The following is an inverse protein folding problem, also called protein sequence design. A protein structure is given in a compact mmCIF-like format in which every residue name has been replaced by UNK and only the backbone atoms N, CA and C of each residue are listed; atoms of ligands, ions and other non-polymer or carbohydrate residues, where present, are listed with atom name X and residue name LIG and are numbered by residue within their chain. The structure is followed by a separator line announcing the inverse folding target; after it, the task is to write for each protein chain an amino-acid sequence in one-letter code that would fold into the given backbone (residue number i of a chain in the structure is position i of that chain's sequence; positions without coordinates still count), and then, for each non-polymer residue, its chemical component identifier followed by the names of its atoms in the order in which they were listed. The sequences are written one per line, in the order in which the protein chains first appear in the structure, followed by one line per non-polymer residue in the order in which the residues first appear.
data_IF_758391739899
#
_entry.id   IF_758391739899
#
_cell.length_a   1.000
_cell.length_b   1.000
_cell.length_c   1.000
_cell.angle_alpha   90.00
_cell.angle_beta   90.00
_cell.angle_gamma   90.00
#
_symmetry.space_group_name_H-M   'P 1'
#
loop_
_entity.id
_entity.type
_entity.pdbx_description
1 polymer ?
#
# COMPACT_ATOMS: atom_id res chain seq x y z
N UNK A 1 48.84 -33.80 -5.62
CA UNK A 1 49.26 -32.64 -6.41
C UNK A 1 47.45 -32.62 -6.88
N UNK A 2 46.94 -31.84 -5.48
CA UNK A 2 45.77 -30.92 -5.70
C UNK A 2 45.66 -29.83 -6.48
N UNK A 3 44.93 -29.88 -7.64
CA UNK A 3 45.25 -28.09 -8.23
C UNK A 3 44.14 -27.52 -7.58
N UNK A 4 44.11 -26.31 -6.72
CA UNK A 4 43.27 -25.80 -6.72
C UNK A 4 42.37 -24.47 -7.53
N UNK A 5 41.39 -24.97 -7.91
CA UNK A 5 40.57 -23.97 -8.56
C UNK A 5 40.39 -22.43 -8.12
N UNK A 6 41.15 -21.74 -8.36
CA UNK A 6 41.07 -20.31 -7.85
C UNK A 6 39.46 -19.51 -8.90
N UNK A 7 38.35 -19.65 -7.99
CA UNK A 7 37.09 -18.99 -8.36
C UNK A 7 37.10 -17.60 -8.45
N UNK A 8 37.77 -17.35 -9.29
CA UNK A 8 37.32 -15.43 -9.83
C UNK A 8 36.04 -14.51 -10.00
N UNK A 9 36.05 -14.33 -8.68
CA UNK A 9 34.92 -13.63 -8.06
C UNK A 9 34.98 -12.53 -9.58
N UNK A 10 33.99 -12.54 -10.28
CA UNK A 10 33.79 -11.81 -11.06
C UNK A 10 33.15 -10.82 -10.62
N UNK A 11 33.70 -9.37 -11.03
CA UNK A 11 32.76 -8.16 -10.61
C UNK A 11 32.63 -7.86 -11.81
N UNK A 12 30.92 -7.96 -11.79
CA UNK A 12 29.96 -7.61 -12.51
C UNK A 12 29.84 -6.09 -12.75
N UNK A 13 30.78 -5.58 -14.15
CA UNK A 13 30.33 -4.20 -14.44
C UNK A 13 28.84 -3.90 -14.05
N UNK A 14 27.86 -2.56 -13.54
CA UNK A 14 26.41 -2.49 -13.81
C UNK A 14 26.35 -2.63 -14.89
N UNK A 15 25.44 -3.50 -14.93
CA UNK A 15 24.77 -3.52 -15.99
C UNK A 15 23.88 -2.26 -16.27
N UNK A 16 23.71 -1.91 -17.56
CA UNK A 16 23.07 -0.68 -18.34
C UNK A 16 21.33 -0.89 -17.20
N UNK A 17 21.12 -1.77 -17.52
CA UNK A 17 19.25 -1.98 -16.63
C UNK A 17 19.56 -1.53 -15.17
N UNK A 18 20.80 -2.17 -14.47
CA UNK A 18 21.05 -1.82 -12.83
C UNK A 18 21.54 -0.26 -12.43
N UNK A 19 22.26 0.32 -13.17
CA UNK A 19 22.20 1.69 -13.63
C UNK A 19 20.82 2.55 -13.59
N UNK A 20 20.48 2.30 -14.36
CA UNK A 20 18.90 3.45 -14.54
C UNK A 20 17.76 2.87 -13.40
N UNK A 21 18.11 1.63 -13.05
CA UNK A 21 17.47 1.13 -12.22
C UNK A 21 17.36 2.78 -10.52
N UNK A 22 18.85 2.16 -9.88
CA UNK A 22 19.50 2.81 -9.21
C UNK A 22 19.16 4.16 -9.54
N UNK A 23 19.49 5.10 -10.41
CA UNK A 23 19.31 6.14 -10.77
C UNK A 23 17.90 6.22 -10.66
N UNK A 24 16.43 5.52 -10.92
CA UNK A 24 14.97 5.72 -10.80
C UNK A 24 14.68 5.89 -9.43
N UNK A 25 15.26 4.98 -8.24
CA UNK A 25 15.08 4.63 -7.18
C UNK A 25 15.55 6.01 -6.81
N UNK A 26 16.84 6.67 -6.69
CA UNK A 26 17.31 7.89 -6.50
C UNK A 26 16.66 9.17 -6.93
N UNK A 27 15.90 9.08 -7.61
CA UNK A 27 15.24 10.29 -7.88
C UNK A 27 13.90 10.20 -7.38
N UNK A 28 13.19 9.07 -7.19
CA UNK A 28 12.41 9.08 -6.12
C UNK A 28 12.55 9.65 -4.72
N UNK A 29 13.20 8.76 -4.06
CA UNK A 29 14.21 8.95 -2.99
C UNK A 29 13.98 10.51 -2.79
N UNK A 30 15.17 11.23 -3.92
CA UNK A 30 14.92 12.58 -3.47
C UNK A 30 13.99 13.88 -3.88
N UNK A 31 12.92 13.07 -4.70
CA UNK A 31 11.71 13.79 -5.03
C UNK A 31 11.39 15.35 -4.01
N UNK A 32 11.33 14.88 -2.56
CA UNK A 32 10.88 16.17 -1.67
C UNK A 32 11.47 17.18 -1.58
N UNK A 33 12.95 16.72 -2.32
CA UNK A 33 13.89 18.32 -2.01
C UNK A 33 14.11 19.09 -3.21
N UNK A 34 13.30 18.60 -4.31
CA UNK A 34 13.58 19.70 -5.20
C UNK A 34 12.15 19.43 -6.24
N UNK A 35 10.86 18.63 -5.92
CA UNK A 35 9.78 18.32 -6.36
C UNK A 35 8.23 19.79 -5.80
N UNK A 36 8.13 20.42 -6.48
CA UNK A 36 6.62 21.20 -6.17
C UNK A 36 6.02 20.25 -5.31
N UNK A 37 4.85 21.08 -3.89
CA UNK A 37 3.44 20.20 -3.96
C UNK A 37 3.06 19.73 -4.52
N UNK A 38 2.38 20.25 -5.65
CA UNK A 38 1.89 19.73 -6.50
C UNK A 38 2.43 18.35 -7.13
N UNK A 39 3.42 18.52 -7.49
CA UNK A 39 4.36 17.39 -8.11
C UNK A 39 4.78 16.18 -7.29
N UNK A 40 4.93 16.49 -5.80
CA UNK A 40 4.62 15.17 -4.94
C UNK A 40 3.25 14.70 -4.64
N UNK A 41 2.53 15.57 -4.44
CA UNK A 41 0.79 14.65 -4.96
C UNK A 41 0.63 13.64 -6.00
N UNK A 42 1.07 14.56 -7.61
CA UNK A 42 0.90 13.46 -8.51
C UNK A 42 1.83 12.55 -8.57
N UNK A 43 2.61 12.75 -8.28
CA UNK A 43 4.21 11.78 -8.12
C UNK A 43 3.37 10.77 -6.87
N UNK A 44 3.13 10.92 -5.54
CA UNK A 44 2.61 9.92 -4.76
C UNK A 44 0.97 8.80 -4.98
N UNK A 45 0.71 9.74 -5.82
CA UNK A 45 -0.74 9.28 -6.66
C UNK A 45 -0.30 8.06 -7.65
N UNK A 46 1.05 8.87 -8.45
CA UNK A 46 1.21 7.36 -9.43
C UNK A 46 1.95 6.41 -9.32
N UNK A 47 2.77 6.34 -7.92
CA UNK A 47 3.19 5.61 -7.15
C UNK A 47 2.44 4.65 -6.78
N UNK A 48 1.20 5.38 -5.71
CA UNK A 48 0.34 4.65 -5.52
C UNK A 48 -0.93 3.73 -6.57
N UNK A 49 -0.92 4.29 -7.94
CA UNK A 49 -1.24 3.53 -9.31
C UNK A 49 -0.38 2.24 -9.82
N UNK A 50 0.68 2.69 -9.66
CA UNK A 50 1.46 1.85 -10.12
C UNK A 50 2.15 0.42 -8.92
N UNK A 51 1.73 0.40 -7.70
CA UNK A 51 1.67 -0.39 -6.72
C UNK A 51 0.33 -1.54 -7.18
N UNK A 52 -0.52 -0.83 -7.52
CA UNK A 52 -1.74 -1.29 -7.77
C UNK A 52 -1.42 -2.17 -9.16
N UNK A 53 -0.85 -1.39 -9.79
CA UNK A 53 -0.73 -2.11 -11.49
C UNK A 53 0.43 -3.52 -10.96
N UNK A 54 1.13 -3.41 -10.51
CA UNK A 54 2.45 -4.67 -9.94
C UNK A 54 1.61 -5.38 -9.43
N UNK A 55 0.46 -5.12 -8.32
CA UNK A 55 0.22 -6.08 -7.36
C UNK A 55 -0.79 -7.08 -8.58
N UNK A 56 -1.21 -6.27 -9.32
CA UNK A 56 -2.44 -7.14 -10.05
C UNK A 56 -1.64 -7.37 -11.35
N UNK A 57 -0.57 -7.19 -11.92
CA UNK A 57 0.46 -8.52 -12.69
C UNK A 57 1.07 -9.53 -12.30
N UNK A 58 1.43 -8.83 -10.01
CA UNK A 58 1.72 -10.45 -9.42
C UNK A 58 0.41 -11.46 -9.75
N UNK A 59 -0.76 -11.00 -9.04
CA UNK A 59 -1.86 -11.88 -9.29
C UNK A 59 -2.46 -12.44 -10.50
N UNK A 60 -2.72 -11.76 -11.76
CA UNK A 60 -2.99 -12.35 -12.64
C UNK A 60 -2.01 -12.46 -13.62
N UNK A 61 -1.16 -11.95 -13.68
CA UNK A 61 0.17 -12.56 -14.75
C UNK A 61 1.17 -13.53 -14.10
N UNK A 62 1.56 -13.40 -12.59
CA UNK A 62 2.34 -13.99 -11.85
C UNK A 62 1.62 -15.89 -11.81
N UNK A 63 0.40 -15.08 -10.73
CA UNK A 63 0.09 -16.22 -10.40
C UNK A 63 -1.24 -17.02 -10.63
N UNK A 64 -1.74 -16.41 -11.55
CA UNK A 64 -2.82 -16.69 -12.69
C UNK A 64 -4.36 -16.78 -11.80
N UNK A 65 -4.45 -15.75 -10.72
CA UNK A 65 -5.53 -15.40 -10.66
C UNK A 65 -5.98 -14.16 -10.51
N UNK A 66 -7.05 -14.28 -11.51
CA UNK A 66 -7.90 -12.70 -11.35
C UNK A 66 -8.51 -12.51 -10.24
N UNK A 67 -8.43 -11.59 -9.78
CA UNK A 67 -9.05 -10.69 -8.64
C UNK A 67 -9.62 -9.73 -8.71
N UNK A 68 -10.44 -9.25 -8.63
CA UNK A 68 -10.65 -7.61 -8.61
C UNK A 68 -11.55 -7.36 -7.16
N UNK A 69 -10.86 -7.70 -6.32
CA UNK A 69 -10.96 -7.66 -5.07
C UNK A 69 -10.58 -6.29 -4.45
N UNK A 70 -9.44 -5.62 -4.93
CA UNK A 70 -8.31 -4.95 -4.11
C UNK A 70 -8.70 -3.77 -3.41
N UNK A 71 -10.02 -3.03 -3.98
CA UNK A 71 -10.70 -2.12 -3.00
C UNK A 71 -11.23 -2.50 -1.81
N UNK A 72 -11.73 -3.29 -1.66
CA UNK A 72 -11.49 -3.73 0.21
C UNK A 72 -10.20 -3.36 1.08
N UNK A 73 -9.39 -4.12 0.35
CA UNK A 73 -8.22 -3.50 0.83
C UNK A 73 -7.14 -2.21 1.18
N UNK A 74 -7.60 -1.93 -0.02
CA UNK A 74 -7.30 -0.16 0.10
C UNK A 74 -8.68 0.63 0.83
N UNK A 75 -9.44 0.39 0.79
CA UNK A 75 -10.59 1.09 1.84
C UNK A 75 -10.52 0.59 2.64
N UNK A 76 -10.32 -0.46 3.46
CA UNK A 76 -10.06 -0.81 4.78
C UNK A 76 -8.77 -0.19 5.77
N UNK A 77 -7.93 -0.11 4.75
CA UNK A 77 -6.73 -0.01 5.18
C UNK A 77 -6.57 1.98 5.10
N UNK A 78 -7.35 2.69 4.63
CA UNK A 78 -7.44 4.00 4.65
C UNK A 78 -8.70 4.27 5.94
N UNK A 79 -9.47 3.50 6.38
CA UNK A 79 -10.46 3.51 6.99
C UNK A 79 -10.20 3.11 8.29
N UNK A 80 -9.78 2.07 8.55
CA UNK A 80 -8.71 1.65 10.03
C UNK A 80 -7.80 3.18 10.57
N UNK A 81 -7.04 3.31 9.53
CA UNK A 81 -6.37 4.66 10.03
C UNK A 81 -7.08 5.68 10.46
N UNK A 82 -8.55 6.24 9.81
CA UNK A 82 -9.32 7.24 10.59
C UNK A 82 -9.79 6.67 11.95
N UNK A 83 -10.52 5.92 11.77
CA UNK A 83 -11.24 5.14 13.08
C UNK A 83 -10.22 4.59 14.13
N UNK A 84 -9.08 4.22 14.01
CA UNK A 84 -7.85 4.85 14.88
C UNK A 84 -7.21 5.90 15.72
N UNK A 85 -7.27 6.91 14.32
CA UNK A 85 -6.65 8.42 14.51
C UNK A 85 -7.91 9.31 15.35
N UNK A 86 -9.44 8.54 14.94
CA UNK A 86 -10.31 9.65 15.46
C UNK A 86 -11.10 9.43 16.68
N UNK A 87 -11.27 7.64 16.62
CA UNK A 87 -11.63 7.36 18.44
C UNK A 87 -10.86 6.92 19.28
N UNK A 88 -9.79 6.26 18.96
CA UNK A 88 -8.82 5.82 19.81
C UNK A 88 -7.26 6.91 19.49
N UNK A 89 -7.97 7.93 19.38
CA UNK A 89 -6.53 9.12 19.43
C UNK A 89 -5.27 8.91 19.08
N UNK A 90 -4.99 7.69 18.20
CA UNK A 90 -3.74 7.49 17.75
C UNK A 90 -2.99 8.35 16.78
N UNK A 91 -1.70 8.43 17.34
CA UNK A 91 -0.62 9.08 15.87
C UNK A 91 -1.37 8.12 14.84
N UNK A 92 -1.06 8.90 13.70
CA UNK A 92 -1.00 8.35 12.50
C UNK A 92 0.11 7.59 11.79
N UNK A 93 1.22 7.59 12.70
CA UNK A 93 2.60 6.86 12.44
C UNK A 93 2.01 5.09 13.11
N UNK A 94 0.98 5.00 14.29
CA UNK A 94 0.99 4.08 14.80
C UNK A 94 -0.22 3.60 14.39
N UNK A 95 -0.82 4.31 13.70
CA UNK A 95 -1.88 3.79 13.25
C UNK A 95 -1.78 3.32 11.99
N UNK A 96 -0.97 3.52 11.04
CA UNK A 96 -0.72 2.93 10.02
C UNK A 96 -0.41 1.50 10.25
N UNK A 97 0.57 0.79 11.06
CA UNK A 97 1.04 -0.53 10.88
C UNK A 97 -0.04 -1.32 11.40
N UNK A 98 -0.86 -0.59 12.56
CA UNK A 98 -2.19 -1.38 13.31
C UNK A 98 -3.25 -1.64 11.96
N UNK A 99 -3.26 -0.32 11.16
CA UNK A 99 -4.52 -0.33 9.55
C UNK A 99 -3.88 -1.12 8.56
N UNK A 100 -2.52 -1.96 8.59
CA UNK A 100 -1.98 -3.10 7.89
C UNK A 100 -2.17 -4.10 7.96
N UNK A 101 -2.00 -4.16 9.95
CA UNK A 101 -2.55 -5.38 10.27
C UNK A 101 -4.06 -6.13 10.25
N UNK A 102 -4.83 -5.01 10.25
CA UNK A 102 -6.13 -4.91 10.03
C UNK A 102 -6.77 -5.47 8.89
N UNK A 103 -5.86 -4.86 7.95
CA UNK A 103 -6.29 -4.90 6.24
C UNK A 103 -5.73 -6.71 5.85
N UNK A 104 -4.54 -6.94 6.80
CA UNK A 104 -3.62 -8.62 6.81
C UNK A 104 -4.33 -9.46 7.33
N UNK A 105 -5.24 -9.28 8.32
CA UNK A 105 -6.10 -9.58 9.19
C UNK A 105 -7.50 -10.23 8.23
N UNK A 106 -8.27 -9.28 7.50
CA UNK A 106 -9.22 -9.44 6.75
C UNK A 106 -8.89 -10.22 5.30
N UNK A 107 -7.78 -9.71 4.73
CA UNK A 107 -7.09 -11.06 4.04
C UNK A 107 -6.99 -12.15 3.98
N UNK A 108 -6.61 -12.35 5.55
CA UNK A 108 -6.57 -13.87 5.69
C UNK A 108 -7.83 -14.47 5.84
N UNK A 109 -8.57 -14.05 6.67
CA UNK A 109 -10.25 -14.66 6.67
C UNK A 109 -10.67 -14.53 4.91
N UNK A 110 -10.43 -13.77 4.19
CA UNK A 110 -11.01 -13.98 3.27
C UNK A 110 -10.06 -15.03 2.29
N UNK A 111 -9.10 -15.18 2.22
CA UNK A 111 -8.51 -16.29 1.67
C UNK A 111 -8.60 -17.78 2.23
N UNK A 112 -9.39 -17.98 3.22
CA UNK A 112 -9.92 -19.05 3.39
C UNK A 112 -11.20 -19.53 2.86
N UNK A 113 -11.53 -18.50 2.17
CA UNK A 113 -13.28 -18.43 1.57
C UNK A 113 -13.08 -18.44 -0.01
N UNK A 114 -12.03 -17.60 -0.23
CA UNK A 114 -12.12 -17.24 -1.79
C UNK A 114 -10.91 -18.62 -2.46
N UNK A 115 -9.71 -19.35 -1.91
CA UNK A 115 -9.10 -20.48 -1.97
C UNK A 115 -9.63 -21.66 -2.52
N UNK A 116 -11.05 -21.40 -2.39
CA UNK A 116 -11.80 -22.65 -2.31
C UNK A 116 -12.50 -22.53 -3.87
N UNK A 117 -12.66 -21.41 -4.50
CA UNK A 117 -13.02 -21.10 -5.63
C UNK A 117 -11.89 -21.24 -6.64
N UNK A 118 -12.20 -21.33 -7.83
CA UNK A 118 -11.92 -21.19 -9.09
C UNK A 118 -12.02 -20.77 -10.50
N UNK A 119 -11.26 -20.28 -11.08
CA UNK A 119 -11.17 -19.22 -12.28
C UNK A 119 -12.30 -18.00 -11.92
N UNK A 120 -13.55 -18.18 -12.99
CA UNK A 120 -14.21 -17.09 -12.69
C UNK A 120 -14.75 -16.82 -11.46
N UNK A 121 -15.53 -18.12 -10.82
CA UNK A 121 -15.54 -17.87 -9.52
C UNK A 121 -14.91 -17.29 -8.16
N UNK A 122 -13.71 -17.29 -8.19
CA UNK A 122 -12.66 -16.68 -7.81
C UNK A 122 -12.97 -14.76 -7.97
N UNK A 123 -13.00 -14.96 -9.12
CA UNK A 123 -13.13 -13.29 -9.64
C UNK A 123 -14.18 -12.80 -8.95
N UNK A 124 -15.72 -13.18 -9.67
CA UNK A 124 -16.73 -13.09 -8.52
C UNK A 124 -16.74 -12.76 -6.98
N UNK A 125 -15.89 -13.86 -7.13
CA UNK A 125 -15.51 -14.18 -5.14
C UNK A 125 -14.99 -12.63 -4.27
N UNK A 126 -13.83 -12.56 -5.09
CA UNK A 126 -13.05 -11.56 -4.90
C UNK A 126 -13.91 -10.00 -5.28
N UNK A 127 -14.94 -9.33 -5.76
CA UNK A 127 -15.46 -8.71 -6.51
C UNK A 127 -16.59 -8.23 -5.33
N UNK A 128 -17.36 -9.31 -4.36
CA UNK A 128 -18.52 -10.00 -3.53
C UNK A 128 -18.18 -9.34 -2.61
N UNK A 129 -16.71 -9.93 -2.00
CA UNK A 129 -16.29 -9.81 -0.98
C UNK A 129 -15.88 -8.51 -0.49
N UNK A 130 -15.31 -7.42 -0.95
CA UNK A 130 -15.38 -5.99 -0.46
C UNK A 130 -16.49 -5.55 -0.40
N UNK A 131 -17.56 -5.71 -1.33
CA UNK A 131 -18.67 -4.59 -1.21
C UNK A 131 -19.39 -5.87 0.51
N UNK A 132 -19.15 -6.83 0.35
CA UNK A 132 -20.16 -7.07 1.76
C UNK A 132 -19.53 -6.64 3.06
N UNK A 133 -17.88 -6.45 2.77
CA UNK A 133 -17.78 -5.83 4.14
C UNK A 133 -18.31 -4.18 3.99
N UNK A 134 -17.70 -3.62 2.73
CA UNK A 134 -18.40 -2.16 2.73
C UNK A 134 -19.87 -1.95 3.71
N UNK A 135 -20.88 -2.69 3.51
CA UNK A 135 -22.35 -2.93 3.88
C UNK A 135 -22.25 -3.86 5.36
N UNK A 136 -21.16 -4.09 5.65
CA UNK A 136 -21.83 -4.89 7.00
C UNK A 136 -20.65 -3.47 8.05
N UNK A 137 -19.89 -2.70 7.44
CA UNK A 137 -19.45 -1.51 7.85
C UNK A 137 -20.26 -0.24 8.25
N UNK A 138 -21.05 0.15 6.83
CA UNK A 138 -22.23 0.73 6.97
C UNK A 138 -23.20 1.01 7.62
N UNK A 139 -23.33 -0.44 8.39
CA UNK A 139 -24.25 -0.55 9.88
C UNK A 139 -23.99 -0.42 11.03
N UNK A 140 -22.65 0.00 11.17
CA UNK A 140 -21.79 0.11 12.52
C UNK A 140 -21.88 1.68 12.67
N UNK A 141 -22.23 1.90 13.96
CA UNK A 141 -22.44 3.27 13.97
C UNK A 141 -21.12 3.94 14.59
N UNK A 142 -20.91 2.93 15.18
CA UNK A 142 -19.42 3.36 16.21
C UNK A 142 -17.96 3.81 14.83
N UNK A 143 -18.17 3.43 13.63
CA UNK A 143 -17.17 3.86 12.99
C UNK A 143 -17.88 4.87 11.81
N UNK A 144 -18.99 5.19 12.42
CA UNK A 144 -19.39 6.69 11.24
C UNK A 144 -19.97 6.19 10.23
N UNK A 145 -20.74 5.05 10.29
CA UNK A 145 -21.74 4.06 9.70
C UNK A 145 -21.47 4.58 8.05
N UNK A 146 -22.58 4.98 7.63
CA UNK A 146 -22.43 5.11 5.96
C UNK A 146 -22.20 6.60 5.58
N UNK A 147 -21.82 7.49 6.48
CA UNK A 147 -21.67 8.72 6.43
C UNK A 147 -19.95 9.09 6.53
N UNK A 148 -19.18 7.94 6.28
CA UNK A 148 -17.26 8.10 6.69
C UNK A 148 -17.26 9.08 7.52
N UNK A 149 -15.71 8.83 8.44
CA UNK A 149 -15.02 9.88 8.97
C UNK A 149 -14.41 10.39 8.66
N UNK A 150 -14.14 11.96 8.95
CA UNK A 150 -13.15 13.01 8.39
C UNK A 150 -11.89 12.77 9.86
N UNK A 151 -10.79 13.31 9.34
CA UNK A 151 -9.61 12.83 10.04
C UNK A 151 -9.58 14.15 10.84
N UNK A 152 -9.42 14.11 12.14
CA UNK A 152 -9.20 15.41 12.84
C UNK A 152 -7.92 15.64 12.57
N UNK A 153 -7.98 17.47 13.20
CA UNK A 153 -6.97 17.83 12.04
C UNK A 153 -5.71 18.25 13.42
N UNK A 154 -6.24 17.59 14.74
CA UNK A 154 -4.91 17.73 15.76
C UNK A 154 -3.96 16.17 15.10
N UNK A 155 -4.58 14.56 14.36
CA UNK A 155 -4.20 14.08 13.74
C UNK A 155 -2.90 14.38 12.66
N UNK A 156 -3.89 15.26 11.77
CA UNK A 156 -3.08 16.23 10.08
C UNK A 156 -1.68 16.29 10.89
N UNK A 157 -1.79 17.60 12.46
CA UNK A 157 -0.76 18.04 12.61
C UNK A 157 0.39 16.96 13.42
N UNK A 158 -0.09 16.18 13.80
CA UNK A 158 0.43 15.30 14.49
C UNK A 158 1.73 14.59 13.76
N UNK A 159 1.53 14.54 12.20
CA UNK A 159 2.43 13.93 11.44
C UNK A 159 3.62 14.64 11.51
N UNK A 160 3.03 16.14 10.94
CA UNK A 160 5.22 17.26 11.12
C UNK A 160 3.99 18.51 11.38
N UNK A 161 4.37 19.39 12.42
CA UNK A 161 4.39 20.83 12.45
C UNK A 161 4.20 21.61 10.57
N UNK A 162 5.29 21.81 10.47
CA UNK A 162 4.97 22.31 8.67
C UNK A 162 4.37 21.51 8.04
N UNK A 163 3.88 22.42 6.90
CA UNK A 163 2.99 21.61 6.02
C UNK A 163 3.81 21.25 5.02
N UNK A 164 4.73 21.68 4.51
CA UNK A 164 6.05 20.71 3.63
C UNK A 164 6.56 19.45 4.26
N UNK A 165 7.04 19.85 5.20
CA UNK A 165 7.51 18.18 5.85
C UNK A 165 6.10 17.06 5.99
N UNK A 166 4.95 17.68 6.12
CA UNK A 166 4.04 16.49 6.19
C UNK A 166 4.21 15.94 4.47
N UNK A 167 3.61 16.94 3.87
CA UNK A 167 4.18 16.34 2.73
C UNK A 167 4.82 15.32 2.02
N UNK A 168 6.39 15.78 1.89
CA UNK A 168 7.34 14.96 2.49
C UNK A 168 7.54 13.83 2.78
N UNK A 169 7.05 13.81 3.96
CA UNK A 169 6.60 12.63 5.03
C UNK A 169 5.80 11.56 4.21
N UNK A 170 4.40 11.78 3.65
CA UNK A 170 3.71 11.57 3.30
C UNK A 170 4.45 10.50 1.73
N UNK A 171 4.78 11.47 0.80
CA UNK A 171 5.55 10.61 -0.14
C UNK A 171 6.71 10.01 0.14
N UNK A 172 7.26 9.75 1.20
CA UNK A 172 8.46 9.06 1.88
C UNK A 172 7.93 7.94 2.01
N UNK A 173 6.05 7.78 2.56
CA UNK A 173 5.63 6.22 3.52
C UNK A 173 4.83 6.10 2.03
N UNK A 174 4.58 6.53 0.96
CA UNK A 174 4.14 6.20 -0.17
C UNK A 174 5.17 5.58 -1.16
N UNK A 175 6.55 5.88 -1.01
CA UNK A 175 7.46 5.65 -2.10
C UNK A 175 8.35 4.37 -1.32
N UNK A 176 7.95 3.80 -0.04
CA UNK A 176 8.27 2.80 0.93
C UNK A 176 8.19 1.14 0.37
#
# INVERSE_FOLDING_TARGET
MTTLAKTTKKYSRPDAGGLITTLLVLAVVTAPFWAARAELRLFSEFLSFLALAVLWNLLAGYAGLLSVGQQAFVGLGGYALFVLCANAGLSPYSAIPLAIIAAGALAAVFALLLFRLDGAYFAVGTWVAPETVMFVFAMIPVLGGGACMSLPTASVKAVAAGKELRESIVFWLVAA
#
